data_IF_804301059207
#
_entry.id   IF_804301059207
#
_cell.length_a   1.000
_cell.length_b   1.000
_cell.length_c   1.000
_cell.angle_alpha   90.00
_cell.angle_beta   90.00
_cell.angle_gamma   90.00
#
_symmetry.space_group_name_H-M   'P 1'
#
loop_
_entity.id
_entity.type
_entity.pdbx_description
1 polymer ?
#
# COMPACT_ATOMS: atom_id res chain seq x y z
N UNK A 1 10.70 6.96 -7.36
CA UNK A 1 9.48 6.52 -7.19
C UNK A 1 8.49 7.67 -7.57
N UNK A 2 8.76 8.91 -8.00
CA UNK A 2 7.80 9.59 -8.71
C UNK A 2 7.26 9.57 -10.02
N UNK A 3 7.80 9.02 -10.67
CA UNK A 3 7.22 8.69 -12.58
C UNK A 3 6.63 7.60 -12.93
N UNK A 4 6.33 6.71 -11.59
CA UNK A 4 5.00 5.04 -12.06
C UNK A 4 3.78 5.70 -11.39
N UNK A 5 3.48 6.79 -10.38
CA UNK A 5 2.81 6.73 -10.03
C UNK A 5 1.03 7.76 -11.58
N UNK A 6 1.89 8.74 -12.23
CA UNK A 6 1.77 9.36 -13.17
C UNK A 6 1.21 8.31 -14.39
N UNK A 7 2.19 7.09 -14.35
CA UNK A 7 1.88 6.50 -15.72
C UNK A 7 0.55 5.09 -15.22
N UNK A 8 0.46 5.27 -14.62
CA UNK A 8 -0.30 3.70 -13.79
C UNK A 8 -1.73 4.94 -13.95
N UNK A 9 -1.78 6.32 -13.54
CA UNK A 9 -3.19 6.77 -13.44
C UNK A 9 -3.94 6.98 -14.80
N UNK A 10 -2.52 7.44 -16.09
CA UNK A 10 -2.69 7.54 -17.46
C UNK A 10 -3.73 6.24 -17.76
N UNK A 11 -3.38 5.04 -17.46
CA UNK A 11 -4.20 4.11 -18.06
C UNK A 11 -5.68 3.91 -17.75
N UNK A 12 -6.37 3.17 -18.64
CA UNK A 12 -7.54 3.45 -18.44
C UNK A 12 -8.08 1.79 -18.30
N UNK A 13 -8.97 1.68 -17.55
CA UNK A 13 -9.44 -0.02 -17.20
C UNK A 13 -10.14 -0.25 -18.44
N UNK A 14 -10.49 -1.26 -18.54
CA UNK A 14 -10.61 -2.63 -19.55
C UNK A 14 -10.17 -2.33 -20.77
N UNK A 15 -9.09 -1.56 -21.10
CA UNK A 15 -8.59 -1.43 -22.60
C UNK A 15 -7.40 -1.28 -21.95
N UNK A 16 -6.85 -0.79 -21.38
CA UNK A 16 -5.36 -1.16 -20.80
C UNK A 16 -4.83 -2.09 -20.05
N UNK A 17 -5.84 -2.33 -18.93
CA UNK A 17 -5.65 -3.19 -18.36
C UNK A 17 -6.60 -3.42 -17.44
N UNK A 18 -6.99 -4.93 -16.67
CA UNK A 18 -8.27 -4.93 -16.21
C UNK A 18 -8.00 -6.49 -15.68
N UNK A 19 -8.75 -7.10 -14.40
CA UNK A 19 -9.07 -8.44 -13.73
C UNK A 19 -9.42 -9.14 -15.21
N UNK A 20 -9.37 -10.64 -15.11
CA UNK A 20 -9.65 -11.59 -15.26
C UNK A 20 -11.09 -11.98 -14.82
N UNK A 21 -12.04 -12.08 -15.95
CA UNK A 21 -13.52 -12.16 -15.46
C UNK A 21 -13.17 -14.13 -15.22
N UNK A 22 -14.18 -14.56 -14.11
CA UNK A 22 -14.46 -16.13 -14.43
C UNK A 22 -14.56 -16.95 -16.20
N UNK A 23 -15.15 -16.38 -16.70
CA UNK A 23 -15.33 -16.52 -18.51
C UNK A 23 -13.96 -16.29 -19.42
N UNK A 24 -13.30 -15.37 -18.72
CA UNK A 24 -11.92 -15.22 -19.15
C UNK A 24 -10.95 -15.72 -18.64
N UNK A 25 -10.62 -16.78 -17.76
CA UNK A 25 -10.21 -17.27 -16.70
C UNK A 25 -9.98 -18.95 -17.26
N UNK A 26 -11.67 -19.36 -17.14
CA UNK A 26 -11.84 -20.82 -17.92
C UNK A 26 -11.36 -20.93 -19.18
N UNK A 27 -11.60 -19.68 -20.12
CA UNK A 27 -10.68 -20.04 -21.25
C UNK A 27 -8.89 -19.99 -21.83
N UNK A 28 -8.36 -19.47 -20.78
CA UNK A 28 -7.25 -18.96 -20.40
C UNK A 28 -6.95 -20.08 -19.53
N UNK A 29 -7.43 -21.15 -18.95
CA UNK A 29 -7.11 -22.08 -18.37
C UNK A 29 -7.42 -23.10 -19.28
N UNK A 30 -8.10 -23.19 -19.88
CA UNK A 30 -8.56 -24.05 -21.20
C UNK A 30 -7.23 -24.06 -22.25
N UNK A 31 -6.39 -22.84 -22.48
CA UNK A 31 -5.43 -22.72 -23.71
C UNK A 31 -3.65 -22.91 -22.82
N UNK A 32 -4.17 -22.59 -21.55
CA UNK A 32 -2.68 -23.23 -20.62
C UNK A 32 -3.28 -23.47 -19.40
N UNK A 33 -3.29 -25.06 -18.84
CA UNK A 33 -3.15 -25.46 -17.40
C UNK A 33 -2.76 -25.21 -16.74
N UNK A 34 -1.53 -24.77 -17.03
CA UNK A 34 -0.11 -23.96 -15.77
C UNK A 34 0.13 -22.70 -15.94
N UNK A 35 -1.05 -21.97 -16.30
CA UNK A 35 -1.49 -20.62 -15.85
C UNK A 35 -0.61 -20.20 -14.86
N UNK A 36 0.46 -18.84 -14.53
CA UNK A 36 0.93 -18.78 -13.27
C UNK A 36 0.00 -17.82 -12.35
N UNK A 37 -0.25 -18.28 -10.82
CA UNK A 37 -1.15 -17.40 -10.17
C UNK A 37 -1.23 -15.72 -10.12
N UNK A 38 0.16 -15.72 -10.31
CA UNK A 38 0.24 -13.99 -10.41
C UNK A 38 -1.02 -13.64 -11.58
N UNK A 39 -0.76 -14.13 -12.63
CA UNK A 39 -1.72 -13.63 -13.65
C UNK A 39 -3.36 -13.82 -13.74
N UNK A 40 -3.42 -15.19 -12.90
CA UNK A 40 -5.12 -15.38 -12.14
C UNK A 40 -5.68 -14.13 -11.35
N UNK A 41 -4.41 -13.31 -10.23
CA UNK A 41 -5.14 -12.81 -9.17
C UNK A 41 -4.80 -11.10 -9.47
N UNK A 42 -3.67 -10.88 -10.40
CA UNK A 42 -3.23 -9.71 -10.53
C UNK A 42 -4.13 -8.86 -11.45
N UNK A 43 -3.75 -7.92 -12.05
CA UNK A 43 -4.39 -7.05 -13.62
C UNK A 43 -3.39 -7.78 -14.24
N UNK A 44 -4.44 -7.92 -15.49
CA UNK A 44 -3.56 -8.45 -16.77
C UNK A 44 -3.72 -7.28 -18.08
N UNK A 45 -2.62 -7.17 -18.84
CA UNK A 45 -2.44 -5.82 -19.54
C UNK A 45 -4.13 -6.42 -21.17
N UNK A 46 -4.54 -5.38 -21.37
CA UNK A 46 -5.38 -5.67 -22.40
C UNK A 46 -4.97 -4.90 -23.91
N UNK A 47 -5.22 -6.01 -24.91
CA UNK A 47 -4.78 -5.84 -26.09
C UNK A 47 -6.22 -4.87 -26.94
N UNK A 48 -7.12 -4.50 -26.53
CA UNK A 48 -8.04 -3.91 -26.90
C UNK A 48 -8.93 -3.93 -25.69
N UNK A 49 -10.99 -3.27 -26.31
CA UNK A 49 -11.61 -3.37 -25.11
C UNK A 49 -12.10 -4.64 -24.91
N UNK A 50 -11.96 -4.93 -23.35
CA UNK A 50 -12.48 -6.33 -23.20
C UNK A 50 -11.86 -7.37 -23.58
N UNK A 51 -10.55 -6.87 -24.40
CA UNK A 51 -9.65 -8.26 -24.31
C UNK A 51 -8.54 -8.62 -23.38
N UNK A 52 -8.31 -9.47 -23.08
CA UNK A 52 -7.13 -9.75 -22.21
C UNK A 52 -5.61 -9.94 -23.53
N UNK A 53 -4.63 -9.30 -22.74
CA UNK A 53 -3.83 -10.15 -23.32
C UNK A 53 -3.07 -11.68 -22.84
N UNK A 54 -2.91 -11.97 -23.84
CA UNK A 54 -2.60 -13.97 -23.72
C UNK A 54 -1.21 -13.75 -23.29
N UNK A 55 -0.25 -13.33 -23.05
CA UNK A 55 0.96 -12.96 -22.37
C UNK A 55 1.02 -11.80 -21.41
N UNK A 56 1.06 -11.85 -19.95
CA UNK A 56 1.31 -10.96 -19.25
C UNK A 56 2.30 -10.62 -18.64
N UNK A 57 3.00 -9.81 -19.52
CA UNK A 57 4.57 -8.84 -19.16
C UNK A 57 3.69 -7.41 -18.72
N UNK A 58 4.38 -7.05 -17.31
CA UNK A 58 4.16 -5.62 -17.13
C UNK A 58 5.43 -5.77 -16.21
N UNK A 59 6.28 -4.79 -17.19
CA UNK A 59 7.91 -4.33 -16.27
C UNK A 59 8.63 -4.49 -15.38
N UNK A 60 7.15 -3.79 -14.43
CA UNK A 60 7.75 -3.65 -13.27
C UNK A 60 6.71 -4.16 -12.06
N UNK A 61 7.18 -4.92 -11.03
CA UNK A 61 6.07 -5.34 -9.94
C UNK A 61 5.19 -4.33 -9.32
N UNK A 62 6.04 -2.74 -9.11
CA UNK A 62 5.01 -1.77 -8.51
C UNK A 62 3.76 -1.22 -9.59
N UNK A 63 3.91 -0.94 -11.50
CA UNK A 63 2.90 -1.04 -12.10
C UNK A 63 1.89 -1.79 -11.67
N UNK A 64 2.05 -3.53 -11.61
CA UNK A 64 1.24 -4.26 -11.61
C UNK A 64 -0.02 -4.43 -10.45
N UNK A 65 0.77 -3.79 -9.14
CA UNK A 65 0.50 -3.64 -7.89
C UNK A 65 -0.66 -2.19 -8.05
N UNK A 66 -0.05 -1.34 -8.59
CA UNK A 66 -0.51 -0.16 -8.64
C UNK A 66 -2.33 -0.23 -9.94
N UNK A 67 -1.72 -0.99 -10.93
CA UNK A 67 -2.97 -1.56 -11.93
C UNK A 67 -4.00 -2.29 -11.20
N UNK A 68 -3.25 -3.52 -10.30
CA UNK A 68 -4.36 -4.08 -9.64
C UNK A 68 -5.37 -3.83 -8.72
N UNK A 69 -4.73 -2.21 -7.80
CA UNK A 69 -5.17 -1.20 -6.90
C UNK A 69 -6.50 -0.86 -8.01
N UNK A 70 -5.83 -0.28 -9.02
CA UNK A 70 -7.34 0.51 -9.33
C UNK A 70 -8.14 -0.25 -10.52
N UNK A 71 -7.85 -1.79 -10.53
CA UNK A 71 -8.91 -2.80 -11.09
C UNK A 71 -9.77 -2.93 -10.57
N UNK A 72 -9.49 -3.37 -8.76
CA UNK A 72 -10.44 -3.65 -7.87
C UNK A 72 -11.40 -2.25 -7.43
N UNK A 73 -10.83 -1.03 -7.69
CA UNK A 73 -11.56 0.27 -7.55
C UNK A 73 -12.46 0.42 -8.00
N UNK A 74 -12.53 0.38 -9.78
CA UNK A 74 -12.76 0.17 -10.96
C UNK A 74 -14.27 -1.11 -11.19
N UNK A 75 -13.87 -2.09 -11.13
CA UNK A 75 -14.06 -3.69 -11.26
C UNK A 75 -14.99 -3.95 -10.20
N UNK A 76 -14.27 -3.91 -8.95
CA UNK A 76 -14.95 -4.10 -7.59
C UNK A 76 -13.75 -5.53 -7.55
N UNK A 77 -13.69 -6.17 -5.98
CA UNK A 77 -13.62 -7.00 -5.85
C UNK A 77 -14.17 -8.38 -6.02
N UNK A 78 -13.64 -9.61 -6.48
CA UNK A 78 -13.88 -10.84 -6.56
C UNK A 78 -14.35 -11.48 -5.45
N UNK A 79 -15.33 -12.04 -6.36
CA UNK A 79 -16.28 -12.94 -4.80
C UNK A 79 -15.38 -13.66 -4.66
N UNK A 80 -14.38 -14.51 -5.22
CA UNK A 80 -13.26 -15.37 -4.45
C UNK A 80 -12.36 -14.62 -3.86
N UNK A 81 -12.12 -13.30 -4.28
CA UNK A 81 -10.74 -12.66 -3.76
C UNK A 81 -11.47 -12.66 -1.73
N UNK A 82 -12.44 -12.14 -2.47
CA UNK A 82 -13.21 -11.63 -0.84
C UNK A 82 -13.45 -12.48 -0.08
N UNK A 83 -13.75 -13.93 -0.40
CA UNK A 83 -13.68 -15.10 0.80
C UNK A 83 -12.93 -15.72 0.96
N UNK A 84 -11.40 -15.13 0.07
CA UNK A 84 -10.13 -15.95 0.56
C UNK A 84 -10.06 -14.71 2.05
N UNK A 85 -9.97 -13.41 1.59
CA UNK A 85 -9.52 -12.69 2.53
C UNK A 85 -10.72 -12.49 3.60
N UNK A 86 -11.75 -12.96 3.81
CA UNK A 86 -12.47 -13.36 4.98
C UNK A 86 -11.81 -14.50 5.86
N UNK A 87 -11.62 -15.52 4.96
CA UNK A 87 -10.98 -16.79 5.39
C UNK A 87 -9.85 -16.29 6.64
N UNK A 88 -8.80 -15.67 5.98
CA UNK A 88 -7.66 -15.01 6.15
C UNK A 88 -7.52 -14.16 7.76
N UNK A 89 -9.03 -13.45 7.58
CA UNK A 89 -9.23 -11.99 8.08
C UNK A 89 -9.81 -13.23 9.56
N UNK A 90 -10.70 -14.28 9.53
CA UNK A 90 -10.67 -15.27 10.31
C UNK A 90 -9.51 -16.11 11.21
N UNK A 91 -9.10 -16.29 10.10
CA UNK A 91 -7.70 -16.96 10.58
C UNK A 91 -6.44 -16.38 11.48
N UNK A 92 -6.69 -15.07 11.08
CA UNK A 92 -5.32 -13.99 11.76
C UNK A 92 -6.49 -13.73 13.35
N UNK A 93 -7.55 -13.40 13.72
CA UNK A 93 -8.50 -13.40 14.72
C UNK A 93 -8.20 -14.34 15.44
N UNK A 94 -8.18 -15.62 14.86
CA UNK A 94 -8.06 -16.96 16.17
C UNK A 94 -6.74 -17.29 16.02
N UNK A 95 -5.81 -16.41 15.97
CA UNK A 95 -4.09 -16.54 16.22
C UNK A 95 -4.41 -15.21 17.19
N UNK A 96 -4.70 -14.58 17.37
CA UNK A 96 -4.53 -13.25 17.77
C UNK A 96 -5.14 -13.74 19.64
N UNK A 97 -3.89 -13.36 20.26
CA UNK A 97 -4.35 -13.13 21.60
C UNK A 97 -5.43 -12.45 22.32
N UNK A 98 -6.16 -12.34 23.44
CA UNK A 98 -6.75 -11.42 24.13
C UNK A 98 -8.36 -11.50 23.89
N UNK A 99 -8.93 -10.85 24.31
CA UNK A 99 -10.45 -10.54 24.33
C UNK A 99 -10.28 -10.22 22.89
N UNK A 100 -11.93 -10.81 22.49
CA UNK A 100 -11.87 -11.01 20.92
C UNK A 100 -12.45 -9.35 20.72
N UNK A 101 -12.76 -8.19 21.49
CA UNK A 101 -13.31 -6.77 21.43
C UNK A 101 -11.69 -5.85 21.04
N UNK A 102 -10.90 -6.36 21.64
CA UNK A 102 -9.60 -5.73 21.75
C UNK A 102 -8.77 -6.22 20.60
N UNK A 103 -9.00 -7.15 19.94
CA UNK A 103 -8.33 -8.36 19.02
C UNK A 103 -8.05 -6.98 17.25
N UNK A 104 -6.68 -6.67 17.01
CA UNK A 104 -7.33 -5.47 15.97
C UNK A 104 -7.66 -6.20 14.66
N UNK A 105 -7.53 -7.36 14.20
CA UNK A 105 -8.64 -8.03 13.55
C UNK A 105 -9.94 -8.20 13.56
N UNK A 106 -10.58 -8.25 15.04
CA UNK A 106 -12.00 -7.46 15.36
C UNK A 106 -12.35 -6.25 14.48
N UNK A 107 -11.21 -5.37 15.22
CA UNK A 107 -11.91 -3.78 15.30
C UNK A 107 -11.23 -3.83 13.45
N UNK A 108 -10.55 -4.09 13.39
CA UNK A 108 -10.49 -4.16 11.09
C UNK A 108 -11.59 -4.57 10.41
N UNK A 109 -12.16 -5.53 10.75
CA UNK A 109 -13.13 -5.92 10.11
C UNK A 109 -15.28 -4.89 10.58
N UNK A 110 -14.67 -4.45 11.71
CA UNK A 110 -15.89 -3.54 12.28
C UNK A 110 -15.82 -2.38 11.56
N UNK A 111 -14.67 -1.77 11.27
CA UNK A 111 -14.63 -0.65 10.68
C UNK A 111 -14.76 -0.99 9.09
N UNK A 112 -14.11 -2.22 7.99
CA UNK A 112 -14.75 -2.51 7.05
C UNK A 112 -16.08 -2.43 7.23
N UNK A 113 -17.32 -3.14 8.01
CA UNK A 113 -18.19 -2.89 8.03
C UNK A 113 -19.00 -1.76 8.52
N UNK A 114 -18.19 -0.81 8.94
CA UNK A 114 -19.16 0.32 9.29
C UNK A 114 -18.79 1.23 8.35
N UNK A 115 -17.86 1.22 7.09
CA UNK A 115 -17.28 2.04 6.33
C UNK A 115 -18.59 1.84 4.88
N UNK A 116 -19.05 0.46 4.56
CA UNK A 116 -19.78 -0.35 4.17
C UNK A 116 -21.38 0.23 4.48
N UNK A 117 -21.12 0.89 5.95
CA UNK A 117 -22.69 1.26 6.62
C UNK A 117 -23.15 0.43 7.58
N UNK A 118 -22.77 -1.00 7.33
CA UNK A 118 -23.24 -2.05 8.58
C UNK A 118 -22.88 -1.33 10.17
N UNK A 119 -23.82 -2.11 10.90
CA UNK A 119 -23.26 -2.09 12.55
C UNK A 119 -22.77 -3.46 12.40
N UNK A 120 -21.71 -3.77 13.04
CA UNK A 120 -21.20 -4.94 14.24
C UNK A 120 -21.63 -4.85 15.57
N UNK A 121 -22.51 -5.83 16.23
CA UNK A 121 -22.61 -5.72 17.79
C UNK A 121 -21.88 -5.11 18.75
N UNK A 122 -22.22 -4.31 19.13
CA UNK A 122 -21.37 -3.26 20.73
C UNK A 122 -20.33 -2.88 20.01
N UNK A 123 -20.35 -2.29 18.49
CA UNK A 123 -19.45 -1.47 18.09
C UNK A 123 -20.25 0.04 17.83
N UNK A 124 -20.10 0.96 18.36
CA UNK A 124 -20.07 2.26 17.74
C UNK A 124 -18.97 2.90 16.55
N UNK A 125 -20.09 3.33 15.45
CA UNK A 125 -19.34 3.67 14.44
C UNK A 125 -18.18 4.87 14.72
N UNK A 126 -18.64 5.80 15.52
CA UNK A 126 -18.22 6.82 16.06
C UNK A 126 -16.79 6.63 16.92
N UNK A 127 -16.48 5.39 17.75
CA UNK A 127 -15.60 5.18 18.27
C UNK A 127 -14.21 4.28 17.17
N UNK A 128 -15.17 4.22 15.90
CA UNK A 128 -14.05 3.15 14.82
C UNK A 128 -13.40 4.49 14.47
N UNK A 129 -14.22 5.82 14.07
CA UNK A 129 -13.70 6.74 13.38
C UNK A 129 -12.30 7.75 13.99
N UNK A 130 -12.83 8.00 15.40
CA UNK A 130 -11.87 8.90 16.14
C UNK A 130 -10.57 7.43 16.19
N UNK A 131 -10.82 6.26 16.54
CA UNK A 131 -9.38 6.05 16.16
C UNK A 131 -8.46 5.51 14.51
N UNK A 132 -9.45 6.33 13.82
CA UNK A 132 -8.64 6.17 12.01
C UNK A 132 -8.06 8.31 12.56
N UNK A 133 -8.58 8.86 13.01
CA UNK A 133 -7.90 10.36 13.56
C UNK A 133 -6.71 10.18 13.90
N UNK A 134 -6.65 9.29 15.41
CA UNK A 134 -5.59 8.71 16.31
C UNK A 134 -4.38 8.43 15.23
N UNK A 135 -4.94 7.06 14.09
CA UNK A 135 -4.08 6.70 13.38
C UNK A 135 -3.02 7.56 12.48
N UNK A 136 -4.06 8.29 11.65
CA UNK A 136 -3.70 9.33 10.98
C UNK A 136 -2.75 10.23 11.71
N UNK A 137 -2.98 11.26 12.76
CA UNK A 137 -1.87 12.07 13.05
C UNK A 137 -0.85 11.36 13.78
N UNK A 138 -0.83 9.90 14.58
CA UNK A 138 0.38 9.45 14.70
C UNK A 138 1.30 8.80 13.63
N UNK A 139 0.96 8.26 12.66
CA UNK A 139 1.48 8.42 11.13
C UNK A 139 2.34 9.98 10.92
N UNK A 140 1.36 10.90 10.89
CA UNK A 140 1.86 11.88 10.50
C UNK A 140 2.94 12.56 11.32
N UNK A 141 2.71 12.39 12.39
CA UNK A 141 3.74 12.53 13.68
C UNK A 141 5.07 12.13 13.26
N UNK A 142 4.76 10.59 13.00
CA UNK A 142 6.23 9.76 13.01
C UNK A 142 6.86 10.66 11.75
N UNK A 143 6.13 10.81 10.82
CA UNK A 143 6.96 11.02 9.68
C UNK A 143 7.26 12.58 9.64
N UNK A 144 6.87 13.55 10.46
CA UNK A 144 7.51 14.66 10.82
C UNK A 144 8.94 14.32 11.78
N UNK A 145 8.64 13.66 12.57
CA UNK A 145 10.22 12.95 13.52
C UNK A 145 10.79 12.65 12.69
N UNK A 146 11.25 11.75 11.76
CA UNK A 146 11.29 11.54 10.59
C UNK A 146 12.22 12.49 10.08
N UNK A 147 11.90 13.23 9.15
CA UNK A 147 12.02 14.62 8.54
C UNK A 147 13.20 15.60 9.59
N UNK A 148 12.96 15.49 10.80
CA UNK A 148 13.46 16.71 11.80
C UNK A 148 14.96 15.47 12.16
N UNK A 149 14.85 14.61 12.01
CA UNK A 149 15.57 13.68 12.52
C UNK A 149 16.85 13.67 10.94
N UNK A 150 16.45 13.89 9.81
CA UNK A 150 16.97 13.50 8.55
C UNK A 150 17.52 14.86 8.55
N UNK A 151 17.03 16.13 8.58
CA UNK A 151 17.48 17.55 8.50
C UNK A 151 19.02 17.91 9.55
N UNK A 152 18.61 16.85 11.06
CA UNK A 152 19.57 17.29 12.20
C UNK A 152 20.50 16.37 11.60
N UNK A 153 20.86 15.13 10.75
CA UNK A 153 21.64 14.58 10.46
C UNK A 153 22.43 14.91 9.09
N UNK A 154 21.38 15.51 8.16
CA UNK A 154 22.82 16.74 7.26
C UNK A 154 23.28 18.03 8.03
N UNK A 155 22.58 18.61 9.00
CA UNK A 155 23.06 19.94 9.62
C UNK A 155 24.43 19.47 10.64
N UNK A 156 24.71 17.80 10.92
CA UNK A 156 25.36 17.17 11.58
C UNK A 156 27.08 16.81 10.89
N UNK A 157 26.74 16.71 9.32
CA UNK A 157 28.19 16.34 8.52
C UNK A 157 28.20 17.69 8.16
N UNK A 158 27.93 19.31 8.24
CA UNK A 158 28.69 20.12 7.95
C UNK A 158 29.35 21.02 9.16
N UNK A 159 29.58 20.81 10.34
CA UNK A 159 30.03 21.00 11.46
C UNK A 159 31.17 20.13 11.74
N UNK A 160 31.34 19.34 11.30
CA UNK A 160 32.85 18.19 11.28
C UNK A 160 33.74 18.75 10.55
N UNK A 161 33.85 19.70 10.03
CA UNK A 161 35.20 20.60 9.08
C UNK A 161 36.26 20.81 10.11
N UNK A 162 37.70 19.84 9.49
CA UNK A 162 38.72 20.42 10.47
C UNK A 162 39.09 21.61 10.10
N UNK A 163 38.57 22.67 10.19
CA UNK A 163 39.29 24.22 9.85
C UNK A 163 38.94 25.44 10.51
N UNK A 164 39.35 25.22 11.70
CA UNK A 164 39.31 26.41 13.04
C UNK A 164 40.29 26.62 14.23
N UNK A 165 41.48 26.74 13.65
CA UNK A 165 42.68 26.47 14.29
C UNK A 165 44.07 27.35 13.66
N UNK A 166 43.43 28.91 12.20
CA UNK A 166 44.50 29.61 12.46
C UNK A 166 44.04 31.01 12.70
N UNK A 167 44.56 32.35 12.76
CA UNK A 167 44.36 33.35 13.39
C UNK A 167 43.89 33.82 14.38
N UNK A 168 44.74 33.47 15.42
CA UNK A 168 44.92 35.08 16.38
C UNK A 168 46.11 35.12 17.00
N UNK A 169 47.04 36.01 16.70
CA UNK A 169 47.57 37.22 17.77
C UNK A 169 49.35 36.45 17.42
N UNK A 170 49.99 36.23 16.51
CA UNK A 170 51.49 36.56 17.11
C UNK A 170 51.52 37.95 17.16
N UNK A 171 51.89 38.65 18.51
CA UNK A 171 52.54 40.37 18.37
C UNK A 171 53.51 40.00 19.56
N UNK A 172 55.05 40.13 18.93
CA UNK A 172 56.35 41.00 19.47
C UNK A 172 56.12 41.05 20.97
N UNK A 173 57.17 40.31 21.72
CA UNK A 173 58.68 40.44 22.22
C UNK A 173 59.32 41.74 23.34
N UNK A 174 60.24 41.60 23.75
CA UNK A 174 61.00 42.03 24.73
C UNK A 174 60.66 42.33 25.72
N UNK A 175 61.59 42.17 26.92
CA UNK A 175 62.05 42.57 28.39
C UNK A 175 62.70 41.48 29.25
#
# INVERSE_FOLDING_TARGET
>A
MSSLIPFVLSKIDRVSFGLLTPGDLDKALERDPKMPRSRRLLAVPFMGKDVPSQASEFAHPDVVIGMTVLAYRYEGLRWTDFKLMMGRLYEDMAEEYGPYQDRTTCKKFARWVALAGGRVRRTAREDLLSELELQQSTVAKYELLQRLANEQAADGLDEDSPNRRASTGAFATTG
#
